data_IF_608579614555
#
_entry.id   IF_608579614555
#
_cell.length_a   1.000
_cell.length_b   1.000
_cell.length_c   1.000
_cell.angle_alpha   90.00
_cell.angle_beta   90.00
_cell.angle_gamma   90.00
#
_symmetry.space_group_name_H-M   'P 1'
#
loop_
_entity.id
_entity.type
_entity.pdbx_description
1 polymer ?
#
# COMPACT_ATOMS: atom_id res chain seq x y z
N UNK A 1 -5.96 -4.24 13.80
CA UNK A 1 -4.92 -5.27 14.20
C UNK A 1 -5.64 -6.75 13.81
N UNK A 2 -6.22 -7.28 12.60
CA UNK A 2 -7.02 -8.26 12.85
C UNK A 2 -6.48 -9.39 11.17
N UNK A 3 -6.11 -8.94 10.59
CA UNK A 3 -6.15 -9.61 9.14
C UNK A 3 -4.72 -10.15 9.01
N UNK A 4 -3.73 -9.14 9.63
CA UNK A 4 -2.17 -9.81 9.80
C UNK A 4 -1.89 -11.15 9.96
N UNK A 5 -2.38 -11.15 11.44
CA UNK A 5 -2.35 -12.43 12.28
C UNK A 5 -2.80 -13.59 11.08
N UNK A 6 -3.59 -13.75 10.85
CA UNK A 6 -4.65 -14.44 10.10
C UNK A 6 -3.55 -15.37 8.57
N UNK A 7 -2.61 -14.32 8.18
CA UNK A 7 -2.04 -13.82 6.96
C UNK A 7 -0.71 -14.76 7.45
N UNK A 8 -0.18 -14.55 8.50
CA UNK A 8 0.77 -15.31 9.38
C UNK A 8 0.27 -16.48 9.82
N UNK A 9 -0.41 -16.70 9.84
CA UNK A 9 0.02 -18.06 10.56
C UNK A 9 -0.31 -19.35 9.62
N UNK A 10 1.10 -19.77 9.38
CA UNK A 10 1.17 -21.14 8.55
C UNK A 10 2.47 -21.12 7.85
N UNK A 11 3.26 -19.58 8.14
CA UNK A 11 4.86 -19.90 7.22
C UNK A 11 5.69 -19.47 8.08
N UNK A 12 6.34 -20.35 8.35
CA UNK A 12 7.70 -20.35 9.32
C UNK A 12 8.37 -18.88 9.22
N UNK A 13 8.68 -18.01 8.49
CA UNK A 13 8.70 -16.18 8.13
C UNK A 13 7.30 -16.51 6.88
N UNK A 14 6.94 -14.83 7.22
CA UNK A 14 6.47 -14.32 6.13
C UNK A 14 6.69 -13.83 4.84
N UNK A 15 6.50 -14.44 3.60
CA UNK A 15 6.91 -14.38 1.89
C UNK A 15 7.49 -13.07 1.88
N UNK A 16 8.11 -12.67 1.01
CA UNK A 16 8.37 -11.42 -0.10
C UNK A 16 7.45 -10.57 -0.31
N UNK A 17 6.11 -11.26 -0.67
CA UNK A 17 5.08 -11.12 -1.27
C UNK A 17 4.56 -10.45 0.43
N UNK A 18 4.47 -10.83 1.04
CA UNK A 18 3.60 -10.21 2.36
C UNK A 18 4.17 -8.80 2.61
N UNK A 19 6.27 -9.33 2.59
CA UNK A 19 6.43 -8.33 3.62
C UNK A 19 6.31 -6.94 2.61
N UNK A 20 6.22 -7.11 1.09
CA UNK A 20 6.08 -5.92 0.10
C UNK A 20 4.27 -5.05 0.64
N UNK A 21 3.58 -6.38 0.63
CA UNK A 21 2.27 -5.47 0.75
C UNK A 21 2.23 -4.84 2.48
N UNK A 22 2.81 -5.23 3.05
CA UNK A 22 3.15 -4.55 4.69
C UNK A 22 3.71 -3.44 4.76
N UNK A 23 5.11 -3.29 3.66
CA UNK A 23 5.78 -2.44 3.44
C UNK A 23 4.45 -0.95 2.76
N UNK A 24 4.08 -1.44 1.75
CA UNK A 24 3.16 -0.58 0.91
C UNK A 24 1.95 0.01 1.87
N UNK A 25 1.38 -1.02 2.63
CA UNK A 25 0.10 -0.72 3.52
C UNK A 25 0.72 0.55 4.62
N UNK A 26 2.06 0.25 5.62
CA UNK A 26 2.30 1.12 6.23
C UNK A 26 3.09 2.13 5.74
N UNK A 27 3.55 2.73 4.35
CA UNK A 27 3.62 3.59 3.65
C UNK A 27 2.62 4.46 3.10
N UNK A 28 1.62 4.11 2.57
CA UNK A 28 0.22 4.73 2.49
C UNK A 28 -0.34 5.25 3.60
N UNK A 29 -0.25 4.64 4.71
CA UNK A 29 -0.77 4.73 6.31
C UNK A 29 0.36 5.77 6.60
N UNK A 30 1.47 6.09 6.41
CA UNK A 30 2.09 7.21 6.94
C UNK A 30 1.74 8.52 6.67
N UNK A 31 1.85 8.41 4.34
CA UNK A 31 1.57 9.06 3.75
C UNK A 31 -0.08 9.63 3.72
N UNK A 32 -0.81 9.41 4.26
CA UNK A 32 -2.08 9.43 4.67
C UNK A 32 -2.39 10.97 5.14
N UNK A 33 -1.25 11.13 6.39
CA UNK A 33 -1.75 12.23 7.34
C UNK A 33 -1.05 13.60 6.31
N UNK A 34 -0.70 13.59 5.37
CA UNK A 34 0.15 14.26 4.30
C UNK A 34 -0.44 14.35 3.05
N UNK A 35 -1.43 13.86 3.42
CA UNK A 35 -2.43 14.01 1.29
C UNK A 35 -3.56 14.32 1.95
N UNK A 36 -4.87 14.29 1.48
CA UNK A 36 -5.99 14.59 1.28
C UNK A 36 -6.59 13.11 0.85
N UNK A 37 -7.01 12.16 1.31
CA UNK A 37 -7.82 11.39 0.70
C UNK A 37 -9.30 10.76 1.10
N UNK A 38 -9.71 11.59 1.63
CA UNK A 38 -11.34 11.61 2.35
C UNK A 38 -11.91 10.51 3.31
N UNK A 39 -12.48 9.59 3.04
CA UNK A 39 -12.84 8.39 4.40
C UNK A 39 -11.99 7.47 3.90
N UNK A 40 -11.07 6.63 3.02
CA UNK A 40 -10.66 6.09 2.43
C UNK A 40 -9.64 5.57 3.48
N UNK A 41 -9.51 4.19 3.75
CA UNK A 41 -8.53 3.57 4.49
C UNK A 41 -7.16 3.21 3.82
N UNK A 42 -6.20 4.36 3.41
CA UNK A 42 -5.10 4.15 3.12
C UNK A 42 -4.17 3.31 3.22
N UNK A 43 -3.98 2.61 4.55
CA UNK A 43 -3.30 1.35 4.86
C UNK A 43 -3.57 -0.49 4.43
N UNK A 44 -5.33 -0.25 4.12
CA UNK A 44 -5.92 -1.25 3.32
C UNK A 44 -5.91 -0.86 1.81
N UNK A 45 -5.83 0.09 1.82
CA UNK A 45 -5.53 0.43 -0.19
C UNK A 45 -4.06 0.05 -0.38
N UNK A 46 -2.94 0.24 0.72
CA UNK A 46 -1.75 -0.35 -0.15
C UNK A 46 -1.74 -1.68 0.66
N UNK A 47 -2.40 -2.45 1.44
CA UNK A 47 -2.43 -3.67 2.00
C UNK A 47 -3.61 -4.86 0.58
N UNK A 48 -4.18 -4.23 0.26
CA UNK A 48 -4.74 -4.97 -0.66
C UNK A 48 -4.47 -4.59 -2.21
N UNK A 49 -3.59 -3.50 -2.73
CA UNK A 49 -2.81 -3.94 -3.88
C UNK A 49 -1.52 -4.75 -3.98
N UNK A 50 -2.05 -6.21 -3.35
CA UNK A 50 -1.41 -6.98 -3.67
C UNK A 50 -1.96 -8.58 -3.36
N UNK A 51 -3.14 -7.94 -3.03
CA UNK A 51 -4.35 -9.72 -1.85
C UNK A 51 -4.76 -10.23 -3.31
N UNK A 52 -4.73 -9.54 -4.52
CA UNK A 52 -5.57 -11.13 -5.82
C UNK A 52 -3.72 -11.83 -6.29
N UNK A 53 -2.65 -11.24 -5.36
CA UNK A 53 -1.14 -12.54 -5.91
C UNK A 53 -1.09 -13.09 -4.62
N UNK A 54 -1.91 -12.62 -3.66
CA UNK A 54 -1.24 -13.43 -2.19
C UNK A 54 -2.05 -14.63 -2.18
N UNK A 55 -3.93 -14.15 -2.61
CA UNK A 55 -4.83 -15.16 -2.96
C UNK A 55 -4.95 -15.82 -3.89
N UNK A 56 -3.70 -16.26 -4.93
CA UNK A 56 -3.68 -16.40 -5.95
C UNK A 56 -5.43 -16.50 -7.05
N UNK A 57 -5.59 -15.20 -7.15
CA UNK A 57 -6.97 -14.73 -7.76
C UNK A 57 -6.73 -13.80 -8.49
N UNK A 58 -8.37 -13.71 -8.64
CA UNK A 58 -8.21 -12.50 -9.66
C UNK A 58 -8.70 -10.77 -8.75
N UNK A 59 -8.15 -10.12 -9.31
CA UNK A 59 -8.42 -8.60 -8.14
C UNK A 59 -9.96 -8.05 -8.27
N UNK A 60 -10.46 -8.33 -8.84
CA UNK A 60 -11.93 -8.33 -9.08
C UNK A 60 -12.82 -9.49 -8.22
N UNK A 61 -12.53 -10.61 -8.08
CA UNK A 61 -13.13 -11.83 -7.78
C UNK A 61 -13.14 -11.13 -5.90
N UNK A 62 -11.91 -10.81 -5.85
CA UNK A 62 -11.32 -10.30 -4.13
C UNK A 62 -12.13 -9.23 -3.24
N UNK A 63 -12.27 -8.84 -4.47
CA UNK A 63 -12.99 -7.30 -3.88
C UNK A 63 -14.26 -7.23 -4.19
N UNK A 64 -14.76 -8.47 -4.55
CA UNK A 64 -16.49 -8.56 -4.19
C UNK A 64 -16.83 -8.73 -2.97
N UNK A 65 -15.82 -9.28 -1.99
CA UNK A 65 -16.28 -10.09 -0.95
C UNK A 65 -15.72 -8.96 0.49
N UNK A 66 -15.03 -7.98 -0.07
CA UNK A 66 -14.08 -6.79 0.84
C UNK A 66 -14.51 -5.39 0.54
N UNK A 67 -15.14 -5.10 1.94
CA UNK A 67 -15.81 -4.42 2.46
C UNK A 67 -14.28 -2.57 2.56
N UNK A 68 -14.32 -2.45 1.53
CA UNK A 68 -13.35 -0.95 0.72
C UNK A 68 -14.52 -0.28 0.88
N UNK A 69 -14.34 1.21 0.80
CA UNK A 69 -14.77 2.21 -0.16
C UNK A 69 -14.38 2.58 -2.01
N UNK A 70 -15.46 3.64 -2.38
CA UNK A 70 -15.36 3.21 -3.64
C UNK A 70 -13.68 3.76 -4.42
N UNK A 71 -13.29 4.39 -3.39
CA UNK A 71 -12.32 5.18 -4.21
C UNK A 71 -11.26 4.15 -4.44
N UNK A 72 -10.75 3.54 -2.86
CA UNK A 72 -10.15 2.43 -2.80
C UNK A 72 -10.51 1.65 -4.10
N UNK A 73 -11.52 1.05 -4.46
CA UNK A 73 -11.91 -0.22 -5.16
C UNK A 73 -11.74 0.27 -6.28
N UNK A 74 -12.02 1.44 -7.06
CA UNK A 74 -11.58 2.08 -8.42
C UNK A 74 -10.37 1.59 -8.28
N UNK A 75 -9.41 2.22 -7.53
CA UNK A 75 -7.48 2.72 -7.86
C UNK A 75 -7.08 0.64 -7.99
N UNK A 76 -7.43 0.05 -6.94
CA UNK A 76 -7.01 -1.24 -7.52
C UNK A 76 -7.60 -2.44 -8.61
N UNK A 77 -8.96 -1.72 -8.99
CA UNK A 77 -8.95 -2.14 -10.19
C UNK A 77 -8.95 -1.30 -11.62
N UNK A 78 -8.05 -0.55 -11.22
CA UNK A 78 -7.34 -0.08 -12.65
C UNK A 78 -8.27 1.70 -12.86
N UNK A 79 -9.37 1.71 -12.22
CA UNK A 79 -10.65 2.39 -12.56
C UNK A 79 -9.56 4.10 -12.33
N UNK A 80 -10.67 4.97 -12.30
CA UNK A 80 -10.54 6.43 -12.51
C UNK A 80 -11.07 6.53 -10.96
N UNK A 81 -9.99 7.05 -10.23
CA UNK A 81 -9.83 7.45 -8.31
C UNK A 81 -8.93 8.75 -7.87
N UNK A 82 -9.12 9.37 -7.41
CA UNK A 82 -8.56 10.88 -6.58
C UNK A 82 -7.37 9.90 -5.74
N UNK A 83 -7.51 8.95 -5.44
CA UNK A 83 -6.42 7.74 -4.45
C UNK A 83 -5.24 7.79 -5.62
N UNK A 84 -5.55 7.93 -7.07
CA UNK A 84 -4.88 7.30 -8.41
C UNK A 84 -2.86 7.85 -8.23
N UNK A 85 -2.91 8.97 -7.53
CA UNK A 85 -1.87 9.43 -7.34
C UNK A 85 -1.13 9.19 -6.45
N UNK A 86 -1.77 8.84 -5.20
CA UNK A 86 -0.71 8.15 -4.13
C UNK A 86 -0.63 6.57 -4.29
N UNK A 87 -1.15 6.01 -4.87
CA UNK A 87 -1.37 4.81 -5.27
C UNK A 87 -0.05 4.36 -6.51
N UNK A 88 0.35 5.72 -7.60
CA UNK A 88 1.42 5.90 -8.42
C UNK A 88 2.62 6.02 -7.52
N UNK A 89 2.43 6.51 -6.54
CA UNK A 89 3.66 6.82 -5.88
C UNK A 89 4.32 5.90 -5.20
N UNK A 90 3.23 5.18 -4.37
CA UNK A 90 3.68 3.78 -3.81
C UNK A 90 4.38 3.26 -4.75
N UNK A 91 3.71 2.39 -5.83
CA UNK A 91 4.20 1.52 -6.97
C UNK A 91 5.80 2.31 -7.49
N UNK A 92 5.80 3.59 -7.92
CA UNK A 92 7.12 4.05 -8.17
C UNK A 92 8.20 4.18 -7.37
N UNK A 93 7.43 4.67 -5.89
CA UNK A 93 8.88 4.11 -5.05
C UNK A 93 9.11 2.66 -4.76
N UNK A 94 8.28 1.64 -4.48
CA UNK A 94 8.70 0.63 -4.29
C UNK A 94 9.58 0.17 -5.53
N UNK A 95 9.38 -0.27 -6.61
CA UNK A 95 10.04 0.04 -8.02
C UNK A 95 11.38 0.83 -8.15
N UNK A 96 11.43 1.64 -7.84
CA UNK A 96 12.90 2.87 -7.45
C UNK A 96 12.79 3.30 -8.74
N UNK A 97 11.40 3.73 -9.18
CA UNK A 97 11.22 4.66 -10.50
C UNK A 97 11.35 6.31 -9.95
N UNK A 98 12.62 6.67 -9.93
CA UNK A 98 12.77 8.43 -9.35
C UNK A 98 12.06 8.90 -10.22
N UNK A 99 11.66 9.18 -11.75
CA UNK A 99 11.28 9.99 -12.19
C UNK A 99 9.56 10.15 -11.80
N UNK A 100 8.86 8.97 -11.91
CA UNK A 100 7.46 8.93 -11.59
C UNK A 100 7.25 8.84 -9.95
N UNK A 101 8.35 8.74 -9.45
CA UNK A 101 8.23 9.16 -7.74
C UNK A 101 8.26 10.49 -7.45
N UNK A 102 8.76 11.43 -7.93
CA UNK A 102 8.93 12.82 -8.25
C UNK A 102 7.91 13.41 -9.05
N UNK A 103 7.43 12.76 -9.99
CA UNK A 103 6.13 13.55 -10.39
C UNK A 103 4.54 13.06 -9.57
N UNK A 104 4.60 12.33 -9.23
CA UNK A 104 3.69 11.88 -8.10
C UNK A 104 3.33 12.24 -6.83
N UNK A 105 4.85 13.19 -6.18
CA UNK A 105 5.01 13.53 -4.93
C UNK A 105 4.94 15.10 -5.64
N UNK A 106 5.13 15.57 -6.23
CA UNK A 106 4.71 16.82 -6.94
C UNK A 106 3.38 17.53 -6.82
N UNK A 107 2.31 16.47 -7.62
CA UNK A 107 1.41 15.77 -7.77
C UNK A 107 0.48 16.10 -6.22
N UNK A 108 0.89 15.60 -5.28
CA UNK A 108 0.31 15.35 -3.78
C UNK A 108 0.92 16.36 -2.81
N UNK A 109 1.85 17.35 -3.17
CA UNK A 109 2.40 18.51 -2.57
C UNK A 109 3.37 17.64 -1.44
N UNK A 110 4.09 16.67 -2.00
CA UNK A 110 4.87 16.15 -1.13
C UNK A 110 6.40 16.52 -1.55
N UNK A 111 7.33 16.66 -0.13
CA UNK A 111 8.73 16.35 -1.12
C UNK A 111 8.94 15.27 -1.00
N UNK A 112 10.54 15.05 -2.07
CA UNK A 112 11.21 13.90 -2.17
C UNK A 112 11.55 13.13 -0.79
N UNK A 113 11.83 14.15 0.28
CA UNK A 113 12.97 13.38 1.09
C UNK A 113 11.95 13.10 2.03
N UNK A 114 10.60 13.14 2.46
CA UNK A 114 9.36 13.15 2.88
C UNK A 114 9.08 11.97 2.58
N UNK A 115 8.37 11.56 1.77
CA UNK A 115 8.05 10.43 0.49
C UNK A 115 9.71 9.33 1.27
N UNK A 116 10.58 9.89 0.61
CA UNK A 116 11.84 9.02 1.50
C UNK A 116 11.74 8.09 2.94
N UNK A 117 11.76 9.07 3.32
CA UNK A 117 11.93 8.91 4.65
C UNK A 117 10.29 7.81 5.41
N UNK A 118 9.16 8.02 4.83
CA UNK A 118 7.94 7.35 4.95
C UNK A 118 8.27 5.91 4.24
N UNK A 119 9.19 5.88 3.14
CA UNK A 119 9.02 4.35 2.57
C UNK A 119 9.83 3.67 3.61
N UNK A 120 11.38 4.30 3.84
CA UNK A 120 12.23 3.74 5.13
C UNK A 120 11.52 3.68 5.79
N UNK A 121 10.61 4.01 6.85
CA UNK A 121 9.97 4.04 8.24
C UNK A 121 9.33 2.36 8.14
N UNK A 122 8.51 2.51 6.69
CA UNK A 122 7.61 0.99 6.07
C UNK A 122 9.14 0.42 6.45
N UNK A 123 9.89 0.29 5.74
CA UNK A 123 10.53 -1.02 5.58
C UNK A 123 10.98 -1.68 6.68
N UNK A 124 11.31 -0.45 7.70
CA UNK A 124 11.49 -0.83 9.07
C UNK A 124 10.94 -1.20 9.60
N UNK A 125 9.82 -0.74 9.69
CA UNK A 125 8.55 -1.46 10.45
C UNK A 125 8.20 -2.92 10.60
N UNK A 126 8.61 -3.06 8.84
CA UNK A 126 7.92 -4.29 8.84
C UNK A 126 9.02 -5.56 9.15
N UNK A 127 10.50 -4.95 9.00
CA UNK A 127 11.71 -5.60 9.68
C UNK A 127 11.59 -6.00 11.06
N UNK A 128 11.16 -4.92 12.40
CA UNK A 128 10.54 -5.24 13.50
C UNK A 128 9.29 -5.86 13.87
N UNK A 129 8.49 -5.89 13.01
CA UNK A 129 7.53 -6.99 12.78
C UNK A 129 7.54 -8.67 12.68
N UNK A 130 8.61 -9.00 11.94
CA UNK A 130 9.04 -10.16 11.27
C UNK A 130 10.25 -10.48 12.56
N UNK A 131 10.57 -9.59 13.01
CA UNK A 131 11.64 -10.49 14.12
C UNK A 131 11.23 -10.67 15.42
N UNK A 132 10.08 -10.61 15.82
CA UNK A 132 9.57 -10.94 17.19
C UNK A 132 8.62 -12.38 16.84
#
# INVERSE_FOLDING_TARGET
>A
MRLIATLTVGQNKPSELLNSAMTRARFCEIIAERVPHGESDLFLMGLFSMIDVLLDMPMVTVLENIPVDYETKAVLLGGASTLRPLYQLMLARECGDWQGTNDQAERLGLDESEVAAAYWEAVQWVRQVNSV
#
